data_IF_528429885919
#
_entry.id   IF_528429885919
#
_cell.length_a   1.000
_cell.length_b   1.000
_cell.length_c   1.000
_cell.angle_alpha   90.00
_cell.angle_beta   90.00
_cell.angle_gamma   90.00
#
_symmetry.space_group_name_H-M   'P 1'
#
loop_
_entity.id
_entity.type
_entity.pdbx_description
1 polymer ?
#
# COMPACT_ATOMS: atom_id res chain seq x y z
N UNK A 1 -14.48 -17.60 -4.24
CA UNK A 1 -15.76 -18.68 -4.63
C UNK A 1 -16.55 -18.68 -3.42
N UNK A 2 -16.28 -18.99 -2.11
CA UNK A 2 -17.34 -19.02 -1.06
C UNK A 2 -18.72 -17.78 -1.27
N UNK A 3 -17.91 -16.53 -1.18
CA UNK A 3 -18.37 -15.26 -0.70
C UNK A 3 -19.54 -15.01 -1.98
N UNK A 4 -19.15 -15.07 -3.42
CA UNK A 4 -19.81 -14.79 -4.47
C UNK A 4 -20.81 -16.10 -5.07
N UNK A 5 -20.12 -17.39 -5.12
CA UNK A 5 -21.07 -18.64 -5.23
C UNK A 5 -21.47 -18.81 -4.40
N UNK A 6 -21.46 -18.81 -3.36
CA UNK A 6 -22.07 -20.00 -2.22
C UNK A 6 -23.57 -19.26 -1.58
N UNK A 7 -22.59 -18.14 -1.17
CA UNK A 7 -23.31 -16.78 -0.13
C UNK A 7 -23.98 -16.18 -0.61
N UNK A 8 -23.25 -15.74 -1.99
CA UNK A 8 -24.20 -14.42 -2.77
C UNK A 8 -24.25 -13.74 -2.42
N UNK A 9 -23.44 -13.17 -1.45
CA UNK A 9 -23.46 -11.78 -0.99
C UNK A 9 -22.96 -10.73 -1.38
N UNK A 10 -21.81 -10.82 -2.28
CA UNK A 10 -21.22 -10.38 -3.19
C UNK A 10 -21.18 -10.59 -4.77
N UNK A 11 -21.57 -9.73 -5.75
CA UNK A 11 -21.56 -10.16 -7.76
C UNK A 11 -20.16 -10.84 -7.59
N UNK A 12 -19.98 -11.67 -8.65
CA UNK A 12 -19.12 -12.57 -8.93
C UNK A 12 -17.71 -11.66 -9.70
N UNK A 13 -18.56 -10.54 -10.64
CA UNK A 13 -17.75 -10.00 -11.49
C UNK A 13 -18.64 -8.65 -11.96
N UNK A 14 -18.19 -7.41 -12.01
CA UNK A 14 -18.69 -6.32 -12.73
C UNK A 14 -18.22 -5.04 -12.07
N UNK A 15 -18.02 -3.79 -12.35
CA UNK A 15 -18.16 -2.25 -11.34
C UNK A 15 -18.95 -1.71 -10.87
N UNK A 16 -20.37 -2.23 -11.62
CA UNK A 16 -21.27 -1.56 -11.53
C UNK A 16 -21.88 -1.11 -9.93
N UNK A 17 -21.09 -1.62 -8.88
CA UNK A 17 -21.87 -1.39 -7.59
C UNK A 17 -20.51 -1.32 -6.61
N UNK A 18 -21.06 -0.55 -5.02
CA UNK A 18 -19.36 -0.29 -4.23
C UNK A 18 -19.72 -2.11 -3.44
N UNK A 19 -20.38 -3.00 -4.28
CA UNK A 19 -20.60 -4.28 -3.46
C UNK A 19 -19.47 -4.97 -4.23
N UNK A 20 -19.16 -4.70 -5.69
CA UNK A 20 -18.66 -5.26 -6.36
C UNK A 20 -16.86 -5.47 -6.40
N UNK A 21 -16.77 -3.95 -5.65
CA UNK A 21 -15.22 -3.35 -5.29
C UNK A 21 -14.82 -3.89 -4.09
N UNK A 22 -15.64 -4.55 -3.63
CA UNK A 22 -15.45 -5.21 -1.97
C UNK A 22 -14.55 -6.16 -1.66
N UNK A 23 -14.86 -6.89 -2.94
CA UNK A 23 -13.92 -8.63 -3.01
C UNK A 23 -12.83 -8.10 -3.40
N UNK A 24 -12.37 -7.67 -5.05
CA UNK A 24 -11.14 -7.32 -5.26
C UNK A 24 -10.26 -5.99 -4.28
N UNK A 25 -10.77 -5.55 -3.42
CA UNK A 25 -10.11 -4.82 -2.25
C UNK A 25 -9.71 -5.29 -0.91
N UNK A 26 -10.46 -6.51 -0.68
CA UNK A 26 -9.53 -7.09 0.32
C UNK A 26 -8.75 -8.18 0.38
N UNK A 27 -9.03 -8.83 -1.31
CA UNK A 27 -7.49 -9.34 -1.83
C UNK A 27 -6.58 -8.72 -2.25
N UNK A 28 -6.77 -7.76 -2.24
CA UNK A 28 -5.35 -6.98 -2.98
C UNK A 28 -4.63 -6.28 -1.34
N UNK A 29 -5.86 -5.75 -0.79
CA UNK A 29 -5.42 -4.95 1.17
C UNK A 29 -4.81 -5.98 1.85
N UNK A 30 -5.32 -7.42 1.57
CA UNK A 30 -4.82 -8.66 2.47
C UNK A 30 -3.56 -9.22 2.38
N UNK A 31 -3.34 -9.18 0.88
CA UNK A 31 -2.03 -9.28 0.28
C UNK A 31 -0.79 -8.34 1.25
N UNK A 32 -1.60 -6.83 1.17
CA UNK A 32 -0.33 -5.88 1.86
C UNK A 32 -0.39 -5.61 3.01
N UNK A 33 -1.56 -6.39 3.88
CA UNK A 33 -1.67 -6.17 5.32
C UNK A 33 -0.98 -6.91 6.21
N UNK A 34 -0.66 -7.70 5.46
CA UNK A 34 0.45 -8.98 6.49
C UNK A 34 1.90 -8.55 6.42
N UNK A 35 2.47 -7.90 5.09
CA UNK A 35 3.28 -7.48 5.58
C UNK A 35 3.98 -5.75 5.98
N UNK A 36 2.69 -5.44 6.06
CA UNK A 36 2.70 -3.62 6.87
C UNK A 36 2.54 -4.20 8.17
N UNK A 37 1.68 -4.98 8.94
CA UNK A 37 1.70 -5.96 10.37
C UNK A 37 3.23 -6.36 10.30
N UNK A 38 3.42 -7.04 10.29
CA UNK A 38 5.38 -7.20 10.12
C UNK A 38 5.85 -6.18 10.38
N UNK A 39 6.38 -5.38 9.35
CA UNK A 39 7.20 -4.50 9.43
C UNK A 39 6.61 -3.50 10.51
N UNK A 40 5.99 -3.11 10.95
CA UNK A 40 4.88 -2.28 12.00
C UNK A 40 5.68 -2.89 13.26
N UNK A 41 5.39 -4.07 13.37
CA UNK A 41 5.91 -4.74 14.41
C UNK A 41 7.18 -5.08 15.02
N UNK A 42 8.01 -5.16 13.79
CA UNK A 42 9.58 -5.06 13.79
C UNK A 42 10.49 -4.01 14.43
N UNK A 43 9.29 -2.85 14.03
CA UNK A 43 9.83 -1.48 13.81
C UNK A 43 9.90 -1.16 15.34
N UNK A 44 8.61 -1.33 15.47
CA UNK A 44 8.16 -1.13 17.02
C UNK A 44 8.64 -1.89 18.47
N UNK A 45 9.03 -3.02 17.87
CA UNK A 45 10.27 -3.55 18.86
C UNK A 45 11.18 -2.56 19.11
N UNK A 46 11.85 -2.65 18.00
CA UNK A 46 12.91 -2.16 18.08
C UNK A 46 13.49 -0.93 18.47
N UNK A 47 12.38 0.34 18.10
CA UNK A 47 12.00 1.55 19.26
C UNK A 47 12.24 1.37 20.65
N UNK A 48 11.19 0.29 20.78
CA UNK A 48 11.18 -0.07 22.23
C UNK A 48 12.02 0.01 22.96
N UNK A 49 13.17 -0.39 22.67
CA UNK A 49 14.64 -0.58 23.01
C UNK A 49 15.89 0.73 23.63
N UNK A 50 15.61 1.56 22.16
CA UNK A 50 16.34 2.97 22.28
C UNK A 50 16.15 3.77 23.68
N UNK A 51 17.40 4.31 23.60
CA UNK A 51 17.09 5.02 25.20
C UNK A 51 16.33 6.18 25.17
N UNK A 52 15.87 6.46 24.54
CA UNK A 52 15.02 8.01 24.62
C UNK A 52 13.85 7.47 25.15
N UNK A 53 13.69 5.82 24.74
CA UNK A 53 11.81 5.52 25.47
C UNK A 53 12.20 5.13 26.94
N UNK A 54 13.35 4.44 27.13
CA UNK A 54 13.82 4.13 28.46
C UNK A 54 13.69 5.38 29.71
N UNK A 55 14.01 6.59 28.39
CA UNK A 55 14.44 7.84 29.37
C UNK A 55 12.92 8.66 29.69
N UNK A 56 11.93 8.65 28.66
CA UNK A 56 10.55 8.53 29.01
C UNK A 56 9.88 7.79 29.74
N UNK A 57 10.17 6.98 29.90
CA UNK A 57 9.77 5.90 31.19
C UNK A 57 10.38 6.42 32.66
N UNK A 58 11.96 6.76 32.70
CA UNK A 58 12.76 7.17 33.95
C UNK A 58 11.84 9.02 34.51
N UNK A 59 11.06 9.43 33.17
CA UNK A 59 10.26 10.65 33.69
C UNK A 59 8.34 10.62 34.16
N UNK A 60 8.84 8.84 34.69
CA UNK A 60 7.02 8.41 35.21
C UNK A 60 5.93 8.71 34.25
N UNK A 61 6.41 8.89 32.65
CA UNK A 61 5.31 8.79 31.73
C UNK A 61 4.46 7.51 32.06
N UNK A 62 2.86 7.25 31.48
CA UNK A 62 2.40 6.36 31.49
C UNK A 62 2.77 5.15 30.35
N UNK A 63 3.17 4.18 30.21
CA UNK A 63 3.32 3.32 29.27
C UNK A 63 2.50 3.53 28.20
N UNK A 64 1.14 3.83 28.03
CA UNK A 64 0.20 4.08 27.28
C UNK A 64 0.66 5.25 26.02
N UNK A 65 1.38 6.07 26.97
CA UNK A 65 1.77 7.51 26.46
C UNK A 65 3.11 7.80 25.74
N UNK A 66 4.03 7.07 26.34
CA UNK A 66 4.82 6.16 25.79
C UNK A 66 5.13 5.19 24.79
N UNK A 67 4.11 4.81 24.16
CA UNK A 67 3.98 3.40 23.48
C UNK A 67 3.43 4.84 22.19
N UNK A 68 2.38 5.37 22.44
CA UNK A 68 1.26 5.93 21.55
C UNK A 68 2.42 7.52 20.97
N UNK A 69 3.04 7.82 21.83
CA UNK A 69 3.74 9.51 21.68
C UNK A 69 4.69 9.18 21.33
N UNK A 70 5.04 8.74 21.26
CA UNK A 70 7.10 8.48 21.39
C UNK A 70 7.26 7.22 20.60
N UNK A 71 7.10 5.82 20.74
CA UNK A 71 7.45 4.77 19.77
C UNK A 71 6.49 4.63 18.80
N UNK A 72 5.53 4.84 19.04
CA UNK A 72 4.68 4.37 17.52
C UNK A 72 5.12 5.65 16.57
N UNK A 73 4.81 6.81 17.04
CA UNK A 73 5.06 7.79 15.66
C UNK A 73 6.45 7.43 14.72
N UNK A 74 7.71 6.89 16.07
CA UNK A 74 8.77 7.19 15.09
C UNK A 74 9.01 5.81 14.30
N UNK A 75 7.73 4.46 14.81
CA UNK A 75 8.08 3.38 13.93
C UNK A 75 6.97 3.26 12.97
N UNK A 76 6.34 4.12 12.63
CA UNK A 76 5.35 4.35 11.58
C UNK A 76 6.30 5.16 10.67
N UNK A 77 7.02 5.76 10.91
CA UNK A 77 8.08 6.54 9.39
C UNK A 77 8.50 5.54 8.23
N UNK A 78 9.21 4.35 8.59
CA UNK A 78 9.34 3.60 7.91
C UNK A 78 8.06 2.76 7.19
N UNK A 79 6.98 2.66 7.67
CA UNK A 79 5.64 2.14 7.37
C UNK A 79 5.34 3.05 6.67
N UNK A 80 4.83 4.29 6.78
CA UNK A 80 4.30 4.67 5.81
C UNK A 80 4.70 5.15 4.59
N UNK A 81 6.15 4.86 4.44
CA UNK A 81 6.92 5.13 2.83
C UNK A 81 6.58 3.41 2.28
N UNK A 82 6.70 2.80 3.15
CA UNK A 82 6.28 1.53 2.60
C UNK A 82 4.81 1.26 2.34
N UNK A 83 3.83 2.19 2.94
CA UNK A 83 2.73 2.02 2.12
C UNK A 83 2.38 3.08 0.92
N UNK A 84 3.08 4.27 1.29
CA UNK A 84 3.44 4.69 -0.51
C UNK A 84 3.66 4.46 -1.72
N UNK A 85 4.89 3.54 -1.29
CA UNK A 85 5.38 2.62 -2.24
C UNK A 85 4.29 1.56 -3.01
N UNK A 86 3.56 1.15 -2.23
CA UNK A 86 2.84 -0.26 -2.05
C UNK A 86 1.56 0.38 -3.24
N UNK A 87 0.77 2.13 -2.61
CA UNK A 87 0.09 2.23 -3.56
C UNK A 87 0.09 2.97 -4.89
N UNK A 88 1.46 3.11 -4.70
CA UNK A 88 2.48 3.59 -6.32
C UNK A 88 2.02 2.07 -6.83
N UNK A 89 2.51 1.20 -6.72
CA UNK A 89 2.22 -0.10 -7.32
C UNK A 89 1.31 -1.03 -7.96
N UNK A 90 0.09 -0.25 -6.91
CA UNK A 90 -1.32 -0.52 -7.45
C UNK A 90 -1.79 0.50 -8.03
N UNK A 91 -1.07 0.98 -8.10
CA UNK A 91 -1.63 2.09 -9.13
C UNK A 91 -1.21 1.97 -10.69
N UNK A 92 -0.18 0.73 -10.83
CA UNK A 92 0.16 0.64 -12.29
C UNK A 92 -0.49 -0.79 -12.55
N UNK A 93 -1.85 -1.22 -11.79
CA UNK A 93 -2.66 -2.28 -12.05
C UNK A 93 -2.35 -3.68 -11.94
N UNK A 94 -3.37 -4.16 -10.93
CA UNK A 94 -3.49 -5.37 -10.84
C UNK A 94 -4.06 -6.53 -11.39
N UNK A 95 -3.36 -6.66 -12.57
CA UNK A 95 -3.65 -7.56 -13.79
C UNK A 95 -4.63 -8.55 -13.27
N UNK A 96 -4.03 -9.22 -11.91
CA UNK A 96 -4.89 -11.01 -12.18
C UNK A 96 -6.23 -10.50 -11.03
N UNK A 97 -6.12 -9.52 -10.42
CA UNK A 97 -7.33 -8.83 -10.18
C UNK A 97 -8.29 -8.68 -10.88
N UNK A 98 -7.90 -7.40 -11.37
CA UNK A 98 -8.82 -6.83 -12.58
C UNK A 98 -9.27 -8.16 -13.59
N UNK A 99 -8.29 -8.71 -13.96
CA UNK A 99 -9.06 -9.88 -14.66
C UNK A 99 -10.01 -11.18 -14.45
N UNK A 100 -9.88 -11.53 -12.97
CA UNK A 100 -10.40 -12.38 -12.05
C UNK A 100 -11.82 -11.59 -11.62
N UNK A 101 -12.11 -10.07 -11.53
CA UNK A 101 -13.25 -9.68 -11.03
C UNK A 101 -13.68 -8.74 -12.32
N UNK A 102 -12.94 -8.97 -13.56
CA UNK A 102 -13.79 -7.95 -14.65
C UNK A 102 -13.74 -6.46 -14.19
N UNK A 103 -12.77 -6.14 -13.73
CA UNK A 103 -12.75 -4.50 -13.01
C UNK A 103 -11.90 -4.00 -14.85
N UNK A 104 -12.47 -3.10 -15.33
CA UNK A 104 -11.42 -1.77 -16.03
C UNK A 104 -10.45 -1.38 -15.20
N UNK A 105 -9.76 -1.80 -15.14
CA UNK A 105 -8.43 -1.58 -15.32
C UNK A 105 -7.24 -1.73 -16.13
N UNK A 106 -6.19 -1.10 -15.95
CA UNK A 106 -4.94 -1.35 -17.15
C UNK A 106 -4.53 -2.22 -17.11
N UNK A 107 -3.77 -2.73 -16.13
CA UNK A 107 -3.57 -4.38 -16.31
C UNK A 107 -4.20 -4.78 -17.48
N UNK A 108 -5.36 -4.93 -17.08
CA UNK A 108 -6.36 -5.58 -17.90
C UNK A 108 -6.68 -5.23 -19.53
N UNK A 109 -6.76 -3.45 -19.46
CA UNK A 109 -6.14 -2.37 -20.97
C UNK A 109 -5.31 -3.47 -21.79
N UNK A 110 -4.22 -3.82 -20.79
CA UNK A 110 -2.65 -4.37 -21.23
C UNK A 110 -2.60 -5.76 -22.05
N UNK A 111 -3.37 -6.53 -21.10
CA UNK A 111 -3.92 -8.05 -21.49
C UNK A 111 -5.01 -8.16 -22.72
N UNK A 112 -5.55 -6.96 -22.75
CA UNK A 112 -6.70 -7.39 -24.10
C UNK A 112 -5.78 -6.77 -25.18
N UNK A 113 -5.10 -5.68 -25.24
CA UNK A 113 -3.96 -4.96 -26.11
C UNK A 113 -2.96 -6.37 -26.56
N UNK A 114 -2.65 -7.13 -25.87
CA UNK A 114 -1.75 -8.24 -26.01
C UNK A 114 -2.64 -9.36 -26.95
N UNK A 115 -3.81 -9.48 -26.44
CA UNK A 115 -4.87 -10.94 -26.92
C UNK A 115 -5.18 -10.10 -28.57
N UNK A 116 -5.24 -8.63 -28.68
CA UNK A 116 -5.69 -7.76 -29.78
C UNK A 116 -4.83 -7.96 -30.86
N UNK A 117 -3.61 -7.85 -30.41
CA UNK A 117 -2.25 -7.56 -31.51
C UNK A 117 -1.92 -6.07 -31.01
N UNK A 118 -2.70 -5.23 -30.67
CA UNK A 118 -2.74 -3.70 -30.85
C UNK A 118 -1.89 -2.90 -29.90
N UNK A 119 -0.57 -2.78 -31.12
CA UNK A 119 0.98 -2.83 -30.28
C UNK A 119 0.64 -1.04 -29.93
N UNK A 120 0.03 -0.25 -30.60
CA UNK A 120 0.19 0.85 -30.16
C UNK A 120 -1.05 1.36 -29.06
N UNK A 121 -1.95 0.11 -28.51
CA UNK A 121 -2.60 0.37 -27.08
C UNK A 121 -1.55 -0.05 -25.83
N UNK A 122 -0.83 -1.48 -26.55
CA UNK A 122 0.12 -1.51 -25.34
C UNK A 122 0.91 -0.86 -25.11
N UNK A 123 1.55 0.02 -26.27
CA UNK A 123 2.77 0.85 -25.58
C UNK A 123 2.07 2.17 -25.08
N UNK A 124 1.02 2.46 -25.17
CA UNK A 124 0.55 3.43 -24.46
C UNK A 124 -0.12 3.19 -23.36
N UNK A 125 -0.44 1.99 -22.98
CA UNK A 125 -0.50 1.25 -21.52
C UNK A 125 0.99 1.12 -20.68
N UNK A 126 1.97 0.95 -21.44
CA UNK A 126 3.36 0.69 -20.60
C UNK A 126 3.58 1.66 -20.44
N UNK A 127 3.76 2.98 -21.13
CA UNK A 127 4.29 4.20 -21.51
C UNK A 127 3.38 4.72 -19.79
N UNK A 128 1.79 4.99 -20.01
CA UNK A 128 1.03 5.51 -18.74
C UNK A 128 1.72 5.27 -17.41
N UNK A 129 1.65 3.52 -17.39
CA UNK A 129 1.77 3.00 -16.14
C UNK A 129 3.12 3.64 -15.57
N UNK A 130 4.97 3.24 -16.09
CA UNK A 130 6.06 3.83 -16.23
C UNK A 130 5.68 5.16 -15.60
N UNK A 131 4.49 6.18 -15.77
CA UNK A 131 4.32 7.70 -15.90
C UNK A 131 3.83 7.38 -14.17
N UNK A 132 3.14 7.04 -14.20
CA UNK A 132 2.78 6.82 -12.86
C UNK A 132 3.34 6.09 -11.50
N UNK A 133 4.15 4.86 -11.97
CA UNK A 133 5.35 4.66 -10.74
C UNK A 133 6.36 5.84 -10.67
N UNK A 134 6.53 6.26 -11.80
CA UNK A 134 8.09 7.21 -11.34
C UNK A 134 6.82 8.85 -10.52
N UNK A 135 5.61 8.98 -11.33
CA UNK A 135 4.86 10.10 -10.01
C UNK A 135 4.57 9.52 -8.50
N UNK A 136 4.21 8.07 -8.62
CA UNK A 136 3.94 7.71 -7.26
C UNK A 136 5.13 7.56 -6.49
N UNK A 137 6.18 6.93 -7.17
CA UNK A 137 7.51 7.20 -6.27
C UNK A 137 8.27 8.51 -5.70
N UNK A 138 7.97 9.25 -6.49
CA UNK A 138 8.76 10.79 -6.17
C UNK A 138 7.18 11.28 -4.98
N UNK A 139 5.90 11.07 -5.47
CA UNK A 139 5.57 11.08 -3.97
C UNK A 139 6.18 10.80 -3.05
N UNK A 140 6.13 9.57 -2.96
CA UNK A 140 6.80 8.62 -1.38
C UNK A 140 7.53 9.34 -0.81
N UNK A 141 8.66 9.56 -1.65
CA UNK A 141 10.03 10.27 -2.10
C UNK A 141 9.75 11.46 -1.07
N UNK A 142 9.04 12.58 -1.47
CA UNK A 142 8.88 13.59 -1.04
C UNK A 142 7.42 13.35 0.29
N UNK A 143 6.76 12.25 0.74
CA UNK A 143 6.23 12.19 1.71
C UNK A 143 7.65 11.46 2.56
N UNK A 144 8.43 10.83 2.55
CA UNK A 144 9.74 10.32 3.30
C UNK A 144 10.19 11.55 3.88
N UNK A 145 10.94 12.34 3.09
CA UNK A 145 11.82 13.63 3.35
C UNK A 145 10.87 14.69 4.37
N UNK A 146 9.59 14.48 4.02
CA UNK A 146 8.72 15.85 5.03
C UNK A 146 8.12 14.76 6.49
N UNK A 147 8.17 13.47 6.38
CA UNK A 147 8.24 12.69 7.75
C UNK A 147 9.68 12.42 8.35
N UNK A 148 10.51 12.34 7.63
CA UNK A 148 11.69 12.39 8.69
C UNK A 148 12.92 13.43 8.44
N UNK A 149 12.43 14.17 9.66
CA UNK A 149 13.47 14.92 9.77
C UNK A 149 14.58 15.10 10.24
N UNK A 150 15.37 13.65 10.53
CA UNK A 150 16.72 13.48 10.92
C UNK A 150 17.78 13.41 9.41
N UNK A 151 17.32 14.10 8.43
CA UNK A 151 17.49 13.78 6.72
C UNK A 151 17.97 15.77 6.65
N UNK A 152 17.27 16.34 7.32
CA UNK A 152 17.90 17.33 7.26
C UNK A 152 18.66 18.00 7.43
N UNK A 153 19.33 17.45 8.50
CA UNK A 153 20.74 17.64 9.44
C UNK A 153 21.97 16.75 8.88
N UNK A 154 22.32 16.36 7.94
CA UNK A 154 23.20 15.81 7.20
C UNK A 154 23.68 16.25 5.67
N UNK A 155 23.04 17.48 5.63
CA UNK A 155 23.31 18.07 4.21
C UNK A 155 24.38 19.11 4.22
#
# INVERSE_FOLDING_TARGET
YVFAFKLKWFPVSGFDSFRAMILPAIVLGWNSAGSIARMTRSNLVEIMQEDYIRTARAKGLREYAVIIFHALKNAMLPVVTMMALQISSMLSGAVLTESVFGVPGIGRLAVNAIETRDMPLLQGTVVFTTVLIIVGNLIADLLYNVLDPRIREGA
#
